data_IF_081937992051
#
_entry.id   IF_081937992051
#
_cell.length_a   1.000
_cell.length_b   1.000
_cell.length_c   1.000
_cell.angle_alpha   90.00
_cell.angle_beta   90.00
_cell.angle_gamma   90.00
#
_symmetry.space_group_name_H-M   'P 1'
#
loop_
_entity.id
_entity.type
_entity.pdbx_description
1 polymer ?
#
# COMPACT_ATOMS: atom_id res chain seq x y z
N UNK A 1 49.03 16.71 -4.62
CA UNK A 1 48.07 17.66 -4.42
C UNK A 1 46.53 16.92 -4.26
N UNK A 2 45.83 17.48 -3.23
CA UNK A 2 44.58 17.24 -3.59
C UNK A 2 43.97 18.62 -3.49
N UNK A 3 42.84 18.43 -4.27
CA UNK A 3 42.29 19.38 -4.13
C UNK A 3 40.72 19.48 -2.96
N UNK A 4 40.56 20.25 -2.02
CA UNK A 4 39.56 20.22 -0.92
C UNK A 4 38.33 20.65 -1.65
N UNK A 5 37.46 19.94 -1.61
CA UNK A 5 36.01 19.68 -1.82
C UNK A 5 35.66 21.05 -0.68
N UNK A 6 35.25 21.91 -1.33
CA UNK A 6 34.67 23.22 -0.58
C UNK A 6 32.95 22.58 -0.17
N UNK A 7 32.74 22.21 0.97
CA UNK A 7 31.29 22.39 1.41
C UNK A 7 30.45 23.43 0.83
N UNK A 8 29.66 23.35 -0.01
CA UNK A 8 28.52 24.10 -0.15
C UNK A 8 27.15 23.79 0.90
N UNK A 9 27.30 23.86 1.74
CA UNK A 9 26.42 23.78 2.45
C UNK A 9 25.19 24.24 2.61
N UNK A 10 24.09 23.54 2.52
CA UNK A 10 23.02 24.43 2.93
C UNK A 10 22.18 25.95 3.00
N UNK A 11 21.73 25.95 1.71
CA UNK A 11 20.81 27.36 1.55
C UNK A 11 19.36 26.84 0.66
N UNK A 12 19.23 25.67 -0.09
CA UNK A 12 18.24 24.76 -0.85
C UNK A 12 17.11 24.96 0.09
N UNK A 13 17.21 24.34 1.42
CA UNK A 13 16.02 24.30 2.52
C UNK A 13 15.44 25.43 2.64
N UNK A 14 15.94 26.34 2.79
CA UNK A 14 15.59 28.07 3.55
C UNK A 14 14.23 28.41 2.35
N UNK A 15 15.36 28.69 1.08
CA UNK A 15 14.49 28.74 -0.53
C UNK A 15 13.41 28.10 -0.15
N UNK A 16 13.26 27.01 -0.93
CA UNK A 16 12.24 25.85 -0.66
C UNK A 16 10.95 26.42 0.29
N UNK A 17 11.40 26.50 1.46
CA UNK A 17 10.47 26.83 2.81
C UNK A 17 10.06 28.72 2.19
N UNK A 18 11.08 29.06 2.08
CA UNK A 18 9.92 30.50 1.75
C UNK A 18 9.36 30.56 0.29
N UNK A 19 10.01 29.38 -0.52
CA UNK A 19 8.82 29.19 -1.59
C UNK A 19 7.51 28.81 -1.43
N UNK A 20 7.69 27.60 -0.36
CA UNK A 20 6.28 27.24 -0.37
C UNK A 20 5.30 28.15 0.52
N UNK A 21 6.13 28.92 1.42
CA UNK A 21 5.34 29.59 2.47
C UNK A 21 4.64 30.68 1.77
N UNK A 22 5.55 31.48 0.41
CA UNK A 22 4.49 32.31 -0.58
C UNK A 22 3.63 31.56 -1.36
N UNK A 23 3.92 30.09 -1.81
CA UNK A 23 2.67 30.00 -2.21
C UNK A 23 1.59 29.24 -1.89
N UNK A 24 1.38 28.99 -0.41
CA UNK A 24 0.66 27.98 -0.07
C UNK A 24 0.31 28.60 1.26
N UNK A 25 1.45 29.26 1.99
CA UNK A 25 0.95 30.63 3.46
C UNK A 25 -0.19 31.43 2.62
N UNK A 26 -1.22 30.90 3.11
CA UNK A 26 -2.74 31.89 3.30
C UNK A 26 -2.16 32.79 4.24
N UNK A 27 -1.56 34.02 3.75
CA UNK A 27 -1.89 35.43 4.22
C UNK A 27 -2.43 36.13 3.00
N UNK A 28 -4.11 35.83 3.67
CA UNK A 28 -5.25 36.64 3.26
C UNK A 28 -4.92 38.10 3.82
N UNK A 29 -4.30 38.87 3.33
CA UNK A 29 -4.28 39.92 2.96
C UNK A 29 -3.41 41.09 2.29
N UNK A 30 -4.26 41.63 1.78
CA UNK A 30 -3.61 43.03 0.94
C UNK A 30 -3.97 42.45 -0.45
N UNK A 31 -5.11 43.64 -1.34
CA UNK A 31 -4.53 44.08 -2.52
C UNK A 31 -3.86 44.26 -3.64
N UNK A 32 -2.94 43.18 -3.96
CA UNK A 32 -1.71 44.08 -4.86
C UNK A 32 -1.88 43.86 -6.22
N UNK A 33 -1.48 45.31 -6.43
CA UNK A 33 -1.25 45.59 -7.85
C UNK A 33 -0.53 44.99 -8.83
N UNK A 34 -1.73 44.01 -9.72
CA UNK A 34 -1.83 43.08 -11.10
C UNK A 34 -0.60 43.70 -11.88
N UNK A 35 0.00 44.68 -11.48
CA UNK A 35 0.89 46.17 -12.91
C UNK A 35 1.97 45.65 -13.14
N UNK A 36 2.68 45.04 -11.94
CA UNK A 36 4.16 45.21 -11.52
C UNK A 36 4.86 43.61 -11.27
N UNK A 37 3.97 42.87 -11.59
CA UNK A 37 4.87 41.06 -11.74
C UNK A 37 5.35 40.53 -13.07
N UNK A 38 5.94 41.67 -13.62
CA UNK A 38 7.02 41.33 -14.52
C UNK A 38 7.28 39.73 -13.79
N UNK A 39 7.55 38.68 -14.24
CA UNK A 39 8.21 37.46 -13.78
C UNK A 39 9.89 37.55 -14.64
N UNK A 40 10.57 37.49 -13.74
CA UNK A 40 11.94 38.42 -14.45
C UNK A 40 12.18 36.70 -15.06
N UNK A 41 12.59 37.08 -16.81
CA UNK A 41 13.27 36.40 -17.78
C UNK A 41 13.79 35.00 -17.49
N UNK A 42 14.64 34.49 -17.03
CA UNK A 42 15.13 33.84 -16.45
C UNK A 42 14.14 32.42 -16.45
N UNK A 43 12.53 32.21 -15.99
CA UNK A 43 12.20 31.67 -15.58
C UNK A 43 11.24 31.41 -16.63
N UNK A 44 11.23 31.49 -17.93
CA UNK A 44 10.65 31.96 -19.34
C UNK A 44 11.08 31.39 -20.20
N UNK A 45 12.58 30.59 -20.16
CA UNK A 45 13.54 29.41 -20.85
C UNK A 45 12.72 27.89 -19.65
N UNK A 46 12.07 27.04 -20.34
CA UNK A 46 11.87 25.94 -20.39
C UNK A 46 13.19 24.91 -19.70
N UNK A 47 13.16 25.24 -18.52
CA UNK A 47 13.99 24.35 -17.55
C UNK A 47 14.25 22.89 -17.61
N UNK A 48 15.09 22.47 -18.02
CA UNK A 48 14.72 21.07 -18.61
C UNK A 48 14.88 20.36 -17.14
N UNK A 49 15.43 20.72 -16.05
CA UNK A 49 15.20 19.97 -14.74
C UNK A 49 14.35 19.94 -14.39
N UNK A 50 13.13 21.33 -14.67
CA UNK A 50 11.56 20.80 -14.00
C UNK A 50 10.97 19.59 -15.02
N UNK A 51 11.28 19.52 -15.90
CA UNK A 51 10.39 18.16 -17.04
C UNK A 51 11.21 17.14 -16.30
N UNK A 52 12.39 17.12 -16.55
CA UNK A 52 13.25 15.80 -15.91
C UNK A 52 12.78 15.67 -14.01
N UNK A 53 11.87 16.68 -13.52
CA UNK A 53 11.70 16.27 -12.15
C UNK A 53 9.84 15.79 -12.39
N UNK A 54 9.51 15.96 -13.58
CA UNK A 54 7.97 15.98 -13.53
C UNK A 54 8.03 14.53 -14.42
N UNK A 55 8.61 13.81 -15.05
CA UNK A 55 8.73 12.63 -15.46
C UNK A 55 9.14 11.94 -14.43
N UNK A 56 10.27 12.02 -13.26
CA UNK A 56 10.84 11.14 -12.26
C UNK A 56 9.74 11.21 -10.99
N UNK A 57 8.60 12.11 -10.92
CA UNK A 57 7.50 11.85 -9.96
C UNK A 57 6.43 11.48 -11.13
N UNK A 58 6.42 11.09 -12.07
CA UNK A 58 5.13 10.26 -12.76
C UNK A 58 5.85 9.30 -12.37
N UNK A 59 7.15 8.39 -13.03
CA UNK A 59 7.31 7.46 -12.87
C UNK A 59 7.72 6.84 -11.10
N UNK A 60 7.28 7.73 -10.03
CA UNK A 60 7.69 7.23 -9.16
C UNK A 60 5.96 7.28 -8.52
N UNK A 61 5.20 7.85 -8.87
CA UNK A 61 3.67 7.59 -9.04
C UNK A 61 3.24 6.39 -9.52
N UNK A 62 3.48 6.14 -10.93
CA UNK A 62 3.41 4.41 -11.21
C UNK A 62 4.21 3.39 -10.57
N UNK A 63 5.13 3.77 -10.40
CA UNK A 63 5.98 2.75 -9.21
C UNK A 63 5.00 2.60 -7.70
N UNK A 64 4.81 3.34 -7.22
CA UNK A 64 3.63 3.45 -5.74
C UNK A 64 2.69 3.02 -5.95
N UNK A 65 1.27 3.18 -7.56
CA UNK A 65 0.41 2.09 -7.81
C UNK A 65 0.36 0.86 -7.95
N UNK A 66 1.56 0.40 -8.69
CA UNK A 66 2.00 -1.21 -8.91
C UNK A 66 2.11 -1.60 -7.31
N UNK A 67 3.31 -0.75 -6.52
CA UNK A 67 3.64 -1.73 -5.59
C UNK A 67 1.94 -2.03 -4.54
N UNK A 68 1.14 -0.63 -4.67
CA UNK A 68 -0.38 -0.86 -3.54
C UNK A 68 -1.02 -2.04 -4.33
N UNK A 69 -1.06 -1.92 -5.70
CA UNK A 69 -1.91 -2.87 -6.35
C UNK A 69 -1.45 -4.41 -5.95
N UNK A 70 -0.21 -4.87 -5.98
CA UNK A 70 0.49 -6.15 -5.56
C UNK A 70 0.06 -5.88 -3.59
N UNK A 71 0.65 -5.33 -2.95
CA UNK A 71 0.28 -5.61 -2.09
C UNK A 71 -1.12 -5.71 -1.60
N UNK A 72 -2.46 -5.07 -1.85
CA UNK A 72 -4.02 -5.24 -2.09
C UNK A 72 -3.89 -6.74 -2.13
N UNK A 73 -3.34 -7.29 -3.28
CA UNK A 73 -3.67 -8.96 -3.95
C UNK A 73 -2.81 -9.62 -3.10
N UNK A 74 -1.97 -9.19 -2.87
CA UNK A 74 -1.24 -10.04 -1.57
C UNK A 74 -2.10 -9.99 -0.17
N UNK A 75 -3.02 -9.51 0.22
CA UNK A 75 -3.90 -9.56 0.94
C UNK A 75 -4.98 -9.69 0.85
N UNK A 76 -5.50 -10.07 -0.28
CA UNK A 76 -6.54 -11.09 -0.84
C UNK A 76 -6.18 -12.68 -0.67
N UNK A 77 -5.10 -12.54 -1.34
CA UNK A 77 -4.18 -13.94 -1.37
C UNK A 77 -4.16 -14.53 0.15
N UNK A 78 -4.08 -13.96 0.78
CA UNK A 78 -3.60 -14.24 2.71
C UNK A 78 -4.86 -14.82 3.27
N UNK A 79 -6.17 -13.41 3.22
CA UNK A 79 -7.56 -13.92 3.35
C UNK A 79 -8.16 -15.24 2.93
N UNK A 80 -7.86 -15.70 1.28
CA UNK A 80 -8.36 -16.79 0.69
C UNK A 80 -7.81 -17.96 1.40
N UNK A 81 -6.30 -18.03 1.94
CA UNK A 81 -5.63 -19.11 2.03
C UNK A 81 -6.53 -19.37 3.30
N UNK A 82 -6.16 -18.34 4.14
CA UNK A 82 -7.05 -18.44 5.93
C UNK A 82 -8.79 -19.00 5.60
N UNK A 83 -9.41 -18.71 4.46
CA UNK A 83 -10.62 -19.70 4.34
C UNK A 83 -10.65 -20.79 3.76
N UNK A 84 -9.57 -21.02 3.24
CA UNK A 84 -9.50 -22.51 2.81
C UNK A 84 -8.91 -23.63 4.24
N UNK A 85 -7.99 -22.63 4.97
CA UNK A 85 -7.80 -23.73 6.14
C UNK A 85 -8.75 -23.83 6.95
N UNK A 86 -9.80 -23.10 7.35
CA UNK A 86 -10.72 -23.17 7.80
C UNK A 86 -12.09 -24.43 7.39
N UNK A 87 -11.92 -24.05 5.78
CA UNK A 87 -12.72 -24.88 5.56
C UNK A 87 -12.64 -26.40 5.53
N UNK A 88 -10.70 -27.18 5.43
CA UNK A 88 -10.37 -27.95 5.49
C UNK A 88 -10.33 -28.21 6.78
N UNK A 89 -10.50 -27.64 8.07
CA UNK A 89 -10.54 -28.05 9.41
C UNK A 89 -12.07 -28.35 9.73
N UNK A 90 -13.08 -27.74 9.18
CA UNK A 90 -14.67 -28.36 9.01
C UNK A 90 -15.06 -29.34 8.32
N UNK A 91 -14.07 -30.00 7.14
CA UNK A 91 -14.23 -31.24 6.54
C UNK A 91 -13.63 -32.19 7.49
N UNK A 92 -12.57 -31.99 8.11
CA UNK A 92 -11.95 -32.79 8.85
C UNK A 92 -12.44 -33.26 10.22
N UNK A 93 -13.56 -32.09 10.61
CA UNK A 93 -14.26 -32.37 11.81
C UNK A 93 -15.64 -33.36 11.33
N UNK A 94 -16.24 -32.50 10.08
CA UNK A 94 -16.76 -33.88 9.27
C UNK A 94 -16.66 -34.97 9.48
N UNK A 95 -15.64 -35.65 8.82
CA UNK A 95 -14.91 -36.96 8.74
C UNK A 95 -14.65 -36.98 10.03
N UNK A 96 -14.54 -36.52 10.99
CA UNK A 96 -14.50 -37.06 12.49
C UNK A 96 -15.98 -37.83 13.29
N UNK A 97 -16.43 -36.72 12.81
CA UNK A 97 -17.94 -36.99 12.88
C UNK A 97 -18.47 -38.76 12.44
N UNK A 98 -18.35 -38.42 11.06
CA UNK A 98 -19.00 -39.82 10.51
C UNK A 98 -18.63 -40.90 10.96
N UNK A 99 -16.75 -40.65 11.30
CA UNK A 99 -16.44 -41.90 11.90
C UNK A 99 -16.64 -42.74 13.20
N UNK A 100 -17.21 -41.09 14.48
CA UNK A 100 -17.67 -41.34 14.97
C UNK A 100 -19.32 -42.08 15.70
N UNK A 101 -20.18 -41.50 14.29
CA UNK A 101 -21.59 -42.20 14.03
C UNK A 101 -21.05 -43.83 13.33
N UNK A 102 -20.13 -43.95 12.58
CA UNK A 102 -19.57 -45.50 11.91
C UNK A 102 -19.74 -46.38 13.23
N UNK A 103 -18.54 -45.52 14.16
CA UNK A 103 -18.18 -46.43 15.37
C UNK A 103 -19.79 -46.95 16.52
N UNK A 104 -20.80 -46.06 16.33
CA UNK A 104 -21.83 -45.89 17.33
C UNK A 104 -22.42 -47.51 16.93
N UNK A 105 -22.93 -47.19 15.48
CA UNK A 105 -23.74 -48.39 14.63
C UNK A 105 -23.01 -49.36 14.73
N UNK A 106 -22.08 -49.54 14.84
CA UNK A 106 -21.39 -51.07 15.02
C UNK A 106 -21.48 -51.39 16.50
N UNK A 107 -21.05 -50.64 17.44
CA UNK A 107 -21.62 -50.95 18.89
C UNK A 107 -22.97 -50.89 19.02
N UNK A 108 -23.46 -50.99 18.60
CA UNK A 108 -25.16 -50.20 19.04
C UNK A 108 -26.42 -51.26 18.56
N UNK A 109 -25.93 -52.56 17.85
CA UNK A 109 -26.49 -53.77 17.62
C UNK A 109 -25.60 -54.97 18.62
N UNK A 110 -25.71 -54.80 19.84
CA UNK A 110 -25.89 -56.25 20.41
C UNK A 110 -26.97 -57.21 19.93
N UNK A 111 -26.93 -58.04 19.46
CA UNK A 111 -27.64 -59.48 19.25
C UNK A 111 -28.82 -59.64 20.27
N UNK A 112 -29.66 -58.86 19.86
CA UNK A 112 -31.21 -59.10 20.25
C UNK A 112 -31.67 -60.45 19.40
N UNK A 113 -31.70 -61.36 20.22
CA UNK A 113 -32.80 -62.55 20.18
C UNK A 113 -32.42 -63.46 18.71
N UNK A 114 -31.18 -64.32 18.76
CA UNK A 114 -31.23 -65.54 18.86
C UNK A 114 -31.54 -66.57 20.04
N UNK A 115 -32.88 -66.76 20.03
CA UNK A 115 -33.63 -67.70 20.55
C UNK A 115 -34.94 -67.43 20.73
N UNK A 116 -35.27 -68.85 19.79
CA UNK A 116 -36.95 -69.21 20.33
C UNK A 116 -37.01 -70.31 19.31
N UNK A 117 -36.00 -71.57 19.97
CA UNK A 117 -36.56 -72.78 19.09
C UNK A 117 -37.39 -73.51 20.90
#
# INVERSE_FOLDING_TARGET
MAKQSQKTSVHFSSDLEAILDRVYGNKSDSTLDRAKTSIPPPFARKNPGSQELKEALAELRTRRERAQGSLRMQEEINYLREQISALRKLGDQIDQLRQQIAVKETQGQPSTLSEAG
#
